data_IF_448391459386
#
_entry.id   IF_448391459386
#
_cell.length_a   1.000
_cell.length_b   1.000
_cell.length_c   1.000
_cell.angle_alpha   90.00
_cell.angle_beta   90.00
_cell.angle_gamma   90.00
#
_symmetry.space_group_name_H-M   'P 1'
#
loop_
_entity.id
_entity.type
_entity.pdbx_description
1 polymer ?
#
# COMPACT_ATOMS: atom_id res chain seq x y z
N UNK A 1 -10.29 28.46 -13.33
CA UNK A 1 -10.14 27.08 -12.95
C UNK A 1 -10.61 25.83 -13.53
N UNK A 2 -9.62 24.84 -13.90
CA UNK A 2 -9.85 23.52 -14.87
C UNK A 2 -11.27 23.13 -14.98
N UNK A 3 -12.49 23.07 -15.82
CA UNK A 3 -13.31 23.00 -15.74
C UNK A 3 -13.36 20.98 -15.61
N UNK A 4 -13.95 20.64 -14.96
CA UNK A 4 -14.12 19.22 -13.90
C UNK A 4 -14.85 18.51 -14.97
N UNK A 5 -14.50 17.02 -15.40
CA UNK A 5 -15.58 16.18 -16.22
C UNK A 5 -15.30 14.92 -16.09
N UNK A 6 -16.23 13.93 -15.90
CA UNK A 6 -15.71 13.00 -16.21
C UNK A 6 -14.79 11.68 -16.88
N UNK A 7 -14.91 12.47 -18.33
CA UNK A 7 -13.42 12.08 -19.51
C UNK A 7 -12.62 12.86 -19.39
N UNK A 8 -12.38 13.72 -18.60
CA UNK A 8 -10.86 14.26 -18.50
C UNK A 8 -10.24 13.43 -17.52
N UNK A 9 -9.05 13.57 -17.66
CA UNK A 9 -7.91 12.81 -17.07
C UNK A 9 -6.41 13.43 -16.59
N UNK A 10 -6.14 13.32 -15.44
CA UNK A 10 -5.21 13.93 -14.70
C UNK A 10 -3.51 12.90 -15.09
N UNK A 11 -2.40 13.37 -16.38
CA UNK A 11 -1.66 12.16 -16.71
C UNK A 11 -0.47 12.61 -15.77
N UNK A 12 -0.15 11.25 -14.85
CA UNK A 12 0.79 10.95 -13.56
C UNK A 12 1.99 11.96 -14.14
N UNK A 13 2.28 11.12 -15.23
CA UNK A 13 3.85 11.63 -15.71
C UNK A 13 4.14 13.14 -15.46
N UNK A 14 3.08 14.36 -15.72
CA UNK A 14 2.80 15.49 -15.83
C UNK A 14 2.97 16.42 -14.78
N UNK A 15 2.26 15.98 -13.61
CA UNK A 15 1.35 16.11 -12.76
C UNK A 15 2.04 15.94 -11.37
N UNK A 16 2.79 14.57 -11.15
CA UNK A 16 3.36 14.33 -10.24
C UNK A 16 4.63 15.47 -9.55
N UNK A 17 4.76 15.90 -8.82
CA UNK A 17 6.12 16.53 -8.41
C UNK A 17 7.01 16.27 -6.78
N UNK A 18 5.84 15.15 -5.82
CA UNK A 18 6.82 14.71 -4.61
C UNK A 18 7.47 13.64 -5.01
N UNK A 19 8.77 13.60 -4.31
CA UNK A 19 10.14 12.93 -5.17
C UNK A 19 10.05 11.54 -4.44
N UNK A 20 8.93 11.30 -3.78
CA UNK A 20 8.68 9.63 -3.02
C UNK A 20 7.58 9.10 -3.73
N UNK A 21 6.82 9.82 -5.15
CA UNK A 21 5.83 9.00 -5.96
C UNK A 21 6.98 9.15 -7.20
N UNK A 22 6.86 7.69 -7.28
CA UNK A 22 7.99 7.03 -8.76
C UNK A 22 6.95 6.70 -10.09
N UNK A 23 6.62 7.25 -11.02
CA UNK A 23 5.94 7.19 -12.44
C UNK A 23 6.63 6.42 -12.91
N UNK A 24 6.43 5.15 -13.51
CA UNK A 24 6.99 4.64 -14.57
C UNK A 24 6.36 4.86 -15.99
N UNK A 25 6.84 5.40 -17.05
CA UNK A 25 6.67 5.51 -18.40
C UNK A 25 5.17 6.84 -18.15
N UNK A 26 4.48 6.70 -19.11
CA UNK A 26 3.88 8.68 -19.18
C UNK A 26 2.65 7.86 -19.45
N UNK A 27 1.69 6.92 -19.53
CA UNK A 27 0.48 6.58 -19.66
C UNK A 27 -0.45 6.44 -18.49
N UNK A 28 0.27 6.46 -17.31
CA UNK A 28 -0.65 5.93 -15.79
C UNK A 28 -1.45 7.26 -15.42
N UNK A 29 -2.80 7.21 -15.41
CA UNK A 29 -3.19 8.94 -15.16
C UNK A 29 -4.57 8.72 -14.18
N UNK A 30 -5.16 9.57 -13.18
CA UNK A 30 -6.33 9.94 -12.27
C UNK A 30 -6.94 10.04 -13.24
N UNK A 31 -8.59 9.55 -13.08
CA UNK A 31 -10.02 10.42 -12.93
C UNK A 31 -9.78 11.41 -12.20
N UNK A 32 -9.68 12.75 -12.28
CA UNK A 32 -9.64 13.88 -12.14
C UNK A 32 -11.16 14.69 -12.18
N UNK A 33 -11.79 14.40 -11.89
CA UNK A 33 -13.52 14.77 -12.06
C UNK A 33 -13.92 15.27 -10.83
N UNK A 34 -13.44 15.23 -9.73
CA UNK A 34 -14.17 15.38 -8.36
C UNK A 34 -13.63 16.19 -7.00
N UNK A 35 -12.16 15.90 -7.19
CA UNK A 35 -11.38 16.82 -6.07
C UNK A 35 -10.20 17.52 -6.82
N UNK A 36 -9.47 17.36 -5.86
CA UNK A 36 -8.23 18.80 -6.66
C UNK A 36 -7.10 18.13 -6.61
N UNK A 37 -7.02 16.63 -7.22
CA UNK A 37 -6.20 16.16 -8.36
C UNK A 37 -5.56 14.64 -7.55
N UNK A 38 -4.57 13.94 -8.19
CA UNK A 38 -3.91 12.84 -7.37
C UNK A 38 -3.14 13.33 -6.23
N UNK A 39 -2.09 14.09 -6.37
CA UNK A 39 -0.94 14.12 -5.54
C UNK A 39 -1.59 14.80 -3.91
N UNK A 40 -2.59 15.64 -4.45
CA UNK A 40 -3.23 16.51 -3.20
C UNK A 40 -4.37 15.38 -2.81
N UNK A 41 -5.33 14.37 -3.01
CA UNK A 41 -6.75 14.24 -2.19
C UNK A 41 -6.14 12.71 -2.85
N UNK A 42 -5.75 12.13 -3.31
CA UNK A 42 -5.36 10.58 -3.73
C UNK A 42 -4.34 9.90 -2.65
N UNK A 43 -3.28 10.88 -2.93
CA UNK A 43 -1.98 10.26 -1.89
C UNK A 43 -1.94 10.98 -0.76
N UNK A 44 -2.01 10.09 0.80
CA UNK A 44 -2.32 10.96 1.81
C UNK A 44 -0.79 10.13 2.96
N UNK A 45 -0.21 11.08 3.43
CA UNK A 45 0.24 11.22 4.60
C UNK A 45 1.75 10.88 4.09
N UNK A 46 2.39 10.53 2.67
CA UNK A 46 3.44 11.04 1.97
C UNK A 46 4.29 11.76 2.60
N UNK A 47 5.31 11.99 2.96
CA UNK A 47 6.36 12.60 3.57
C UNK A 47 7.49 12.95 1.49
N UNK A 48 6.99 14.47 1.63
CA UNK A 48 7.93 15.28 0.32
C UNK A 48 6.84 16.10 -0.46
N UNK A 49 5.56 16.07 -0.02
CA UNK A 49 4.78 17.32 -0.48
C UNK A 49 5.01 18.64 -0.39
N UNK A 50 4.45 19.97 -0.85
CA UNK A 50 5.01 21.17 -0.29
C UNK A 50 4.66 21.27 1.41
N UNK A 51 4.16 21.22 1.80
CA UNK A 51 3.68 20.93 3.58
C UNK A 51 4.93 20.30 3.75
N UNK A 52 5.62 18.78 3.42
CA UNK A 52 6.07 18.35 4.56
C UNK A 52 7.81 18.21 4.22
N UNK A 53 8.07 18.62 2.46
CA UNK A 53 9.11 18.74 2.45
C UNK A 53 10.23 19.22 3.22
N UNK A 54 10.38 19.95 3.84
CA UNK A 54 11.20 20.81 4.75
C UNK A 54 10.95 20.10 5.90
N UNK A 55 10.32 19.08 6.67
CA UNK A 55 10.48 18.44 7.64
C UNK A 55 11.39 17.10 7.97
N UNK A 56 11.76 16.92 8.85
CA UNK A 56 12.82 15.92 9.01
C UNK A 56 12.22 14.65 9.65
N UNK A 57 12.44 13.47 8.42
CA UNK A 57 12.04 12.80 8.58
C UNK A 57 11.72 11.59 10.18
N UNK A 58 11.10 11.04 10.88
CA UNK A 58 10.93 9.93 11.94
C UNK A 58 11.76 9.02 11.57
N UNK A 59 11.84 8.57 10.14
CA UNK A 59 12.65 7.53 9.87
C UNK A 59 12.58 7.18 8.42
N UNK A 60 13.34 5.91 7.88
CA UNK A 60 12.57 5.42 6.70
C UNK A 60 11.44 6.39 6.28
N UNK A 61 11.15 6.80 4.99
CA UNK A 61 10.00 7.27 4.15
C UNK A 61 9.66 5.64 3.35
N UNK A 62 8.79 5.44 3.41
CA UNK A 62 7.68 4.62 2.44
C UNK A 62 7.79 5.21 1.03
N UNK A 63 7.97 4.59 -0.29
CA UNK A 63 7.64 4.97 -1.69
C UNK A 63 6.35 4.52 -2.06
N UNK A 64 5.88 5.47 -3.37
CA UNK A 64 4.83 4.96 -3.74
C UNK A 64 5.38 4.58 -5.35
N UNK A 65 5.36 3.47 -6.14
CA UNK A 65 5.99 3.23 -6.88
C UNK A 65 4.78 2.82 -7.80
N UNK A 66 4.69 3.74 -9.39
CA UNK A 66 3.36 3.42 -10.01
C UNK A 66 3.84 3.08 -11.37
N UNK A 67 3.58 1.73 -11.59
CA UNK A 67 4.05 0.92 -12.71
C UNK A 67 3.20 2.12 -14.09
N UNK A 68 3.36 1.80 -15.56
CA UNK A 68 2.98 2.10 -17.02
C UNK A 68 1.48 1.36 -17.07
N UNK A 69 0.79 2.36 -18.16
CA UNK A 69 -0.66 2.09 -17.85
C UNK A 69 -1.65 1.67 -16.48
N UNK A 70 -0.99 2.24 -15.88
CA UNK A 70 -1.94 2.40 -14.24
C UNK A 70 -3.16 3.25 -14.56
N UNK A 71 -4.59 2.78 -14.51
CA UNK A 71 -5.57 3.53 -14.20
C UNK A 71 -6.59 3.83 -13.17
N UNK A 72 -6.52 5.08 -12.68
CA UNK A 72 -6.58 5.03 -10.58
C UNK A 72 -7.95 5.90 -10.88
N UNK A 73 -9.38 5.52 -10.31
CA UNK A 73 -10.14 6.26 -10.73
C UNK A 73 -10.62 6.93 -9.64
N UNK A 74 -11.51 8.23 -9.77
CA UNK A 74 -11.63 9.26 -8.62
C UNK A 74 -11.84 8.88 -7.61
N UNK A 75 -11.90 9.21 -6.28
CA UNK A 75 -11.38 9.62 -4.92
C UNK A 75 -10.87 8.46 -4.30
N UNK A 76 -9.96 7.57 -5.26
CA UNK A 76 -9.31 6.29 -4.62
C UNK A 76 -8.67 7.33 -3.53
N UNK A 77 -7.95 6.64 -2.45
CA UNK A 77 -7.06 6.51 -1.49
C UNK A 77 -6.15 6.02 -1.09
N UNK A 78 -4.84 6.61 -1.15
CA UNK A 78 -3.90 5.58 -0.71
C UNK A 78 -3.12 5.85 0.06
N UNK A 79 -2.75 5.23 1.51
CA UNK A 79 -2.07 5.21 2.60
C UNK A 79 -1.05 5.37 2.60
N UNK A 80 -0.18 6.49 2.91
CA UNK A 80 1.34 6.13 2.78
C UNK A 80 1.61 6.65 4.38
N UNK A 81 3.03 6.65 4.87
CA UNK A 81 2.77 6.63 6.18
C UNK A 81 3.73 6.55 7.17
N UNK A 82 3.82 4.89 6.63
CA UNK A 82 4.05 3.85 7.55
C UNK A 82 3.37 3.40 8.75
N UNK A 83 3.40 3.31 9.49
CA UNK A 83 2.46 2.76 10.80
C UNK A 83 1.48 3.97 11.44
N UNK A 84 1.86 5.11 10.87
CA UNK A 84 1.33 6.65 11.82
C UNK A 84 1.91 6.47 12.92
N UNK A 85 2.77 6.11 13.47
CA UNK A 85 3.29 5.96 14.89
C UNK A 85 2.48 5.69 16.18
N UNK A 86 1.39 5.28 15.48
CA UNK A 86 0.71 4.02 16.27
C UNK A 86 1.31 2.28 16.44
N UNK A 87 1.76 2.34 17.50
CA UNK A 87 2.41 0.50 17.92
C UNK A 87 1.15 -0.13 18.40
N UNK A 88 0.76 -1.11 17.69
CA UNK A 88 -0.26 -1.94 18.36
C UNK A 88 0.27 -3.04 19.03
N UNK A 89 1.18 -3.42 19.26
CA UNK A 89 2.42 -3.81 19.90
C UNK A 89 2.78 -3.59 21.65
N UNK A 90 2.39 -1.77 21.47
CA UNK A 90 2.61 -1.26 22.85
C UNK A 90 0.98 -1.24 23.58
N UNK A 91 1.52 -0.94 25.23
CA UNK A 91 0.82 -0.66 26.04
C UNK A 91 -0.30 0.52 25.54
N UNK A 92 -0.30 1.30 24.85
CA UNK A 92 -0.93 2.41 24.44
C UNK A 92 -0.44 2.57 22.93
N UNK A 93 -1.75 3.05 21.35
CA UNK A 93 -1.12 3.35 20.95
C UNK A 93 -1.42 4.94 20.43
N UNK A 94 -1.91 5.12 21.46
CA UNK A 94 -1.62 7.06 21.46
C UNK A 94 0.16 7.43 21.16
N UNK A 95 0.49 8.71 20.34
CA UNK A 95 1.66 8.80 20.06
C UNK A 95 2.33 9.98 20.66
N UNK A 96 2.73 9.40 22.29
CA UNK A 96 3.26 10.32 22.92
C UNK A 96 4.72 11.09 22.35
N UNK A 97 4.81 12.25 22.43
CA UNK A 97 6.15 13.15 21.58
C UNK A 97 7.41 12.27 22.54
N UNK A 98 7.77 12.10 23.85
CA UNK A 98 8.41 11.29 24.44
C UNK A 98 9.22 10.14 23.89
N UNK A 99 8.23 9.55 23.14
CA UNK A 99 8.76 7.73 22.58
C UNK A 99 8.33 8.22 20.71
N UNK A 100 7.94 9.50 20.26
CA UNK A 100 7.65 9.73 19.02
C UNK A 100 8.44 8.77 17.90
N UNK A 101 9.58 9.09 18.39
CA UNK A 101 10.77 8.55 17.33
C UNK A 101 10.37 7.34 17.07
N UNK A 102 10.47 6.87 19.11
CA UNK A 102 10.85 4.67 18.78
C UNK A 102 9.50 4.37 18.07
N UNK A 103 8.34 5.13 18.06
CA UNK A 103 6.89 5.08 17.80
C UNK A 103 6.56 4.06 16.18
N UNK A 104 8.00 5.10 15.51
CA UNK A 104 7.54 5.10 13.88
C UNK A 104 8.15 3.46 13.04
N UNK A 105 7.37 3.40 12.43
CA UNK A 105 8.16 2.22 11.80
C UNK A 105 7.24 2.44 10.20
N UNK A 106 7.96 2.03 9.63
CA UNK A 106 8.05 2.03 7.82
C UNK A 106 7.47 0.61 7.93
N UNK A 107 6.13 0.79 6.68
CA UNK A 107 5.29 -0.08 6.21
C UNK A 107 6.26 -0.95 4.81
N UNK A 108 7.10 -0.03 4.18
CA UNK A 108 7.61 -0.62 2.73
C UNK A 108 6.97 0.24 2.04
N UNK A 109 7.89 0.49 1.00
CA UNK A 109 7.00 0.68 -0.51
C UNK A 109 6.03 0.34 -1.22
N UNK A 110 4.98 1.42 -0.85
CA UNK A 110 3.52 0.57 -2.03
C UNK A 110 4.17 0.58 -3.59
N UNK A 111 3.19 -0.34 -3.88
CA UNK A 111 3.61 -0.52 -5.46
C UNK A 111 2.40 -1.11 -6.55
N UNK A 112 1.59 -0.29 -6.99
CA UNK A 112 1.04 -0.15 -8.34
C UNK A 112 1.98 -0.71 -9.69
N UNK A 113 1.43 -2.17 -10.04
CA UNK A 113 2.16 -2.52 -10.89
C UNK A 113 1.23 -2.29 -12.38
N UNK A 114 1.86 -3.19 -13.59
CA UNK A 114 1.73 -2.30 -14.72
C UNK A 114 0.36 -2.51 -15.18
N UNK A 115 -0.68 -1.86 -15.70
CA UNK A 115 -2.00 -1.99 -16.60
C UNK A 115 -2.89 -2.50 -15.35
N UNK A 116 -2.57 -2.25 -14.18
CA UNK A 116 -3.76 -2.18 -12.87
C UNK A 116 -4.73 -1.36 -12.96
N UNK A 117 -6.02 -1.73 -12.62
CA UNK A 117 -6.99 -0.54 -12.54
C UNK A 117 -7.65 -0.67 -10.86
N UNK A 118 -7.43 0.75 -10.60
CA UNK A 118 -7.90 0.61 -8.98
C UNK A 118 -9.52 1.71 -9.34
N UNK A 119 -10.68 0.62 -9.02
CA UNK A 119 -11.87 1.53 -8.27
C UNK A 119 -11.86 2.45 -8.00
N UNK A 120 -12.83 3.34 -7.96
CA UNK A 120 -13.27 4.45 -7.26
C UNK A 120 -14.02 4.19 -6.10
N UNK A 121 -13.14 5.08 -4.69
CA UNK A 121 -13.02 5.15 -3.50
C UNK A 121 -12.49 3.68 -3.13
N UNK A 122 -11.40 3.51 -3.83
CA UNK A 122 -10.79 1.94 -3.14
C UNK A 122 -9.80 2.60 -2.50
N UNK A 123 -9.91 1.98 -1.05
CA UNK A 123 -8.60 2.41 0.00
C UNK A 123 -7.27 1.16 0.10
N UNK A 124 -6.38 1.80 -0.73
CA UNK A 124 -5.42 1.17 -0.38
C UNK A 124 -4.03 1.41 0.58
N UNK A 125 -4.34 0.56 1.83
CA UNK A 125 -3.44 0.43 3.25
C UNK A 125 -1.92 0.26 2.48
N UNK A 126 -1.17 1.47 3.38
CA UNK A 126 0.25 1.19 3.72
C UNK A 126 0.73 -0.41 4.15
N UNK A 127 1.40 -1.24 3.24
CA UNK A 127 1.61 -2.52 2.93
C UNK A 127 0.40 -3.21 2.96
N UNK A 128 -0.41 -3.85 2.40
CA UNK A 128 -0.33 -5.35 1.78
C UNK A 128 -0.84 -5.63 0.44
N UNK A 129 -0.62 -5.39 -0.53
CA UNK A 129 -0.97 -5.38 -2.26
C UNK A 129 -0.11 -5.29 -3.09
N UNK A 130 0.53 -6.50 -3.83
CA UNK A 130 1.33 -7.07 -5.00
C UNK A 130 -0.13 -6.54 -6.01
N UNK A 131 -0.54 -5.72 -6.15
CA UNK A 131 -1.22 -5.68 -7.76
C UNK A 131 -0.90 -5.98 -8.77
N UNK A 132 -0.49 -7.78 -9.17
CA UNK A 132 -0.15 -7.75 -10.65
C UNK A 132 -1.48 -8.34 -10.93
N UNK A 133 -1.71 -8.16 -12.21
CA UNK A 133 -2.67 -8.75 -13.71
C UNK A 133 -2.59 -10.15 -13.20
N UNK A 134 -3.41 -11.13 -12.71
CA UNK A 134 -3.36 -12.32 -12.63
C UNK A 134 -3.28 -13.15 -11.56
N UNK A 135 -2.77 -12.32 -10.10
CA UNK A 135 -2.55 -13.64 -9.11
C UNK A 135 -3.41 -13.84 -8.05
N UNK A 136 -4.47 -14.31 -9.06
CA UNK A 136 -5.08 -15.42 -8.24
C UNK A 136 -5.22 -16.48 -7.65
N UNK A 137 -3.87 -16.90 -8.31
CA UNK A 137 -3.61 -18.63 -7.84
C UNK A 137 -2.73 -19.17 -6.58
N UNK A 138 -2.34 -17.77 -5.90
CA UNK A 138 -1.27 -18.14 -4.75
C UNK A 138 -2.24 -18.57 -2.86
N UNK A 139 -3.23 -17.66 -2.77
CA UNK A 139 -3.87 -17.55 -1.58
C UNK A 139 -4.94 -19.49 -1.45
N UNK A 140 -5.11 -19.68 -2.06
CA UNK A 140 -5.38 -21.41 -2.15
C UNK A 140 -4.92 -22.29 -1.34
N UNK A 141 -3.58 -22.60 -1.02
CA UNK A 141 -2.39 -23.68 -1.52
C UNK A 141 -1.45 -23.65 0.31
N UNK A 142 -1.82 -23.31 1.69
CA UNK A 142 -1.73 -22.84 2.67
C UNK A 142 -2.71 -23.26 4.10
N UNK A 143 -3.23 -24.21 3.98
CA UNK A 143 -3.58 -24.98 5.41
C UNK A 143 -4.20 -26.02 5.73
N UNK A 144 -3.69 -26.94 4.48
CA UNK A 144 -3.99 -28.20 4.34
C UNK A 144 -3.51 -29.58 4.87
N UNK A 145 -2.17 -29.79 5.19
CA UNK A 145 -1.63 -30.61 5.83
C UNK A 145 -0.64 -31.03 7.11
N UNK A 146 -1.40 -30.70 8.36
CA UNK A 146 -1.37 -31.22 9.61
C UNK A 146 -2.53 -31.74 10.32
N UNK A 147 -2.60 -33.29 10.31
CA UNK A 147 -3.67 -34.23 10.99
C UNK A 147 -3.62 -35.45 10.76
N UNK A 148 -2.92 -36.53 10.81
CA UNK A 148 -2.84 -37.74 11.06
C UNK A 148 -1.56 -38.49 11.14
N UNK A 149 -1.31 -39.20 12.08
CA UNK A 149 -0.52 -40.38 12.79
C UNK A 149 -0.69 -40.57 14.06
N UNK A 150 -1.79 -41.00 14.85
CA UNK A 150 -1.47 -42.29 15.80
C UNK A 150 -3.01 -42.60 15.90
N UNK A 151 -2.68 -44.05 15.57
CA UNK A 151 -3.52 -45.46 15.42
C UNK A 151 -2.26 -46.40 15.42
N UNK A 152 -2.18 -46.90 16.39
CA UNK A 152 -1.76 -48.39 16.77
C UNK A 152 -0.66 -49.05 15.84
N UNK A 153 0.36 -49.73 16.65
CA UNK A 153 1.13 -50.55 16.19
C UNK A 153 0.93 -51.35 17.53
N UNK A 154 0.57 -52.48 18.01
CA UNK A 154 0.62 -53.71 18.42
C UNK A 154 2.15 -54.17 18.18
N UNK A 155 2.93 -54.54 19.41
CA UNK A 155 3.56 -55.35 19.23
C UNK A 155 3.72 -57.05 19.35
N UNK A 156 4.27 -57.82 18.90
CA UNK A 156 4.16 -59.26 19.04
C UNK A 156 5.38 -59.93 19.96
N UNK A 157 4.63 -60.54 21.05
CA UNK A 157 6.08 -60.72 22.34
C UNK A 157 6.64 -62.47 21.41
N UNK A 158 8.00 -62.78 22.04
CA UNK A 158 8.76 -63.76 21.62
C UNK A 158 7.97 -65.19 21.82
N UNK A 159 8.59 -66.10 20.55
CA UNK A 159 8.20 -67.32 20.30
C UNK A 159 9.39 -68.25 20.89
N UNK A 160 8.69 -68.79 21.98
CA UNK A 160 9.79 -70.49 22.28
C UNK A 160 9.42 -71.20 21.56
#
# INVERSE_FOLDING_TARGET
MSEKHWSKIELLHQTVTNPNIIVKGSHSYYSDCWDNGFERDVVRYLHGDAYSRQWEPLGKLDRLLIGNFVCIAAETVILMGGNHTHRTDWLSLYPFMASIQASYQPRGDTRLGDGCWIGMRAMLNARRHHWRRGDRRRRQRGDGRRRALHRGGRQPGPAD
#
